data_IF_867391845032
#
_entry.id   IF_867391845032
#
_cell.length_a   1.000
_cell.length_b   1.000
_cell.length_c   1.000
_cell.angle_alpha   90.00
_cell.angle_beta   90.00
_cell.angle_gamma   90.00
#
_symmetry.space_group_name_H-M   'P 1'
#
loop_
_entity.id
_entity.type
_entity.pdbx_description
1 polymer ?
#
# COMPACT_ATOMS: atom_id res chain seq x y z
N UNK A 1 33.13 3.74 -4.52
CA UNK A 1 32.98 5.17 -4.09
C UNK A 1 32.18 5.40 -5.71
N UNK A 2 31.26 5.82 -5.77
CA UNK A 2 30.24 6.49 -6.58
C UNK A 2 28.84 6.55 -6.68
N UNK A 3 28.19 5.53 -5.19
CA UNK A 3 26.76 5.78 -5.09
C UNK A 3 26.37 6.71 -4.56
N UNK A 4 27.02 7.65 -3.69
CA UNK A 4 26.53 8.98 -3.15
C UNK A 4 26.55 10.23 -3.98
N UNK A 5 26.82 10.12 -5.43
CA UNK A 5 27.01 11.60 -5.73
C UNK A 5 26.09 11.86 -6.98
N UNK A 6 24.91 10.71 -7.46
CA UNK A 6 23.75 10.84 -7.75
C UNK A 6 22.41 11.21 -7.27
N UNK A 7 22.79 11.20 -5.91
CA UNK A 7 21.13 11.58 -5.11
C UNK A 7 20.74 13.22 -4.82
N UNK A 8 21.69 13.85 -5.92
CA UNK A 8 21.93 15.59 -6.13
C UNK A 8 20.69 16.39 -6.84
N UNK A 9 20.23 15.76 -7.81
CA UNK A 9 19.43 16.00 -8.53
C UNK A 9 17.62 15.77 -8.50
N UNK A 10 17.53 16.81 -7.72
CA UNK A 10 15.96 17.58 -8.09
C UNK A 10 14.79 17.25 -8.31
N UNK A 11 14.30 16.05 -6.99
CA UNK A 11 12.96 15.90 -6.82
C UNK A 11 13.03 16.47 -5.61
N UNK A 12 11.80 17.68 -5.75
CA UNK A 12 10.99 18.50 -4.69
C UNK A 12 10.53 17.79 -4.21
N UNK A 13 10.11 17.41 -3.16
CA UNK A 13 9.24 16.85 -2.22
C UNK A 13 7.92 16.70 -2.94
N UNK A 14 7.42 15.66 -2.84
CA UNK A 14 6.03 15.92 -3.53
C UNK A 14 5.08 16.93 -2.75
N UNK A 15 4.19 17.92 -3.52
CA UNK A 15 3.58 18.61 -2.69
C UNK A 15 1.97 17.50 -2.18
N UNK A 16 1.57 18.32 -1.12
CA UNK A 16 0.15 17.85 -0.44
C UNK A 16 -0.90 17.08 -1.72
N UNK A 17 -1.10 18.29 -2.79
CA UNK A 17 -1.78 17.47 -4.44
C UNK A 17 -1.17 16.52 -4.66
N UNK A 18 -0.46 16.40 -4.97
CA UNK A 18 1.04 15.06 -5.41
C UNK A 18 0.62 13.80 -4.68
N UNK A 19 0.84 14.00 -3.36
CA UNK A 19 0.48 12.88 -2.52
C UNK A 19 -1.31 12.58 -2.66
N UNK A 20 -1.91 13.35 -2.31
CA UNK A 20 -3.33 13.29 -2.97
C UNK A 20 -4.16 12.97 -4.41
N UNK A 21 -3.06 12.70 -5.07
CA UNK A 21 -3.32 12.27 -6.56
C UNK A 21 -2.71 10.79 -6.56
N UNK A 22 -1.79 10.61 -6.06
CA UNK A 22 -1.15 9.68 -5.47
C UNK A 22 -2.49 8.51 -4.97
N UNK A 23 -3.34 8.33 -3.93
CA UNK A 23 -3.82 7.98 -3.10
C UNK A 23 -5.49 7.59 -4.52
N UNK A 24 -5.49 9.29 -5.07
CA UNK A 24 -6.48 8.53 -6.22
C UNK A 24 -5.82 7.83 -7.08
N UNK A 25 -4.81 7.44 -7.49
CA UNK A 25 -4.81 6.85 -8.66
C UNK A 25 -4.65 5.79 -8.19
N UNK A 26 -4.23 5.39 -6.79
CA UNK A 26 -4.07 4.33 -6.28
C UNK A 26 -5.94 3.14 -6.36
N UNK A 27 -6.71 4.55 -5.94
CA UNK A 27 -7.87 3.66 -6.21
C UNK A 27 -8.85 3.08 -6.88
N UNK A 28 -8.13 4.22 -7.66
CA UNK A 28 -8.56 3.80 -9.29
C UNK A 28 -8.40 2.97 -9.65
N UNK A 29 -6.81 2.52 -9.86
CA UNK A 29 -6.37 1.26 -10.19
C UNK A 29 -6.73 -0.36 -9.86
N UNK A 30 -7.38 -0.17 -8.69
CA UNK A 30 -7.51 -0.76 -7.98
C UNK A 30 -9.14 -1.51 -8.28
N UNK A 31 -9.59 -0.26 -8.25
CA UNK A 31 -11.24 0.10 -8.53
C UNK A 31 -11.82 -0.85 -10.00
N UNK A 32 -10.49 -0.78 -11.22
CA UNK A 32 -10.49 -1.49 -12.13
C UNK A 32 -10.07 -2.30 -12.12
N UNK A 33 -9.56 -3.07 -11.47
CA UNK A 33 -9.61 -4.42 -11.19
C UNK A 33 -10.74 -5.30 -11.00
N UNK A 34 -11.56 -4.99 -9.88
CA UNK A 34 -12.51 -5.57 -9.20
C UNK A 34 -13.41 -6.44 -10.38
N UNK A 35 -14.18 -5.53 -11.07
CA UNK A 35 -14.72 -6.96 -12.01
C UNK A 35 -14.15 -8.03 -12.05
N UNK A 36 -13.16 -7.74 -12.54
CA UNK A 36 -12.36 -9.10 -12.57
C UNK A 36 -12.13 -10.27 -11.42
N UNK A 37 -11.95 -9.51 -10.30
CA UNK A 37 -11.21 -10.25 -8.84
C UNK A 37 -12.15 -10.47 -7.90
N UNK A 38 -12.65 -11.31 -7.89
CA UNK A 38 -13.52 -11.54 -6.62
C UNK A 38 -13.08 -11.80 -5.16
N UNK A 39 -11.57 -12.19 -5.13
CA UNK A 39 -10.25 -12.48 -4.36
C UNK A 39 -10.12 -10.30 -3.85
N UNK A 40 -10.54 -9.80 -4.12
CA UNK A 40 -10.75 -8.51 -3.34
C UNK A 40 -11.76 -7.81 -3.66
N UNK A 41 -12.85 -8.33 -2.35
CA UNK A 41 -14.15 -7.98 -1.88
C UNK A 41 -13.78 -6.21 -1.53
N UNK A 42 -14.32 -5.56 -2.74
CA UNK A 42 -14.09 -4.54 -2.86
C UNK A 42 -15.28 -3.34 -3.03
N UNK A 43 -15.94 -2.57 -1.92
CA UNK A 43 -17.14 -2.32 -2.37
C UNK A 43 -16.86 -0.17 -2.67
N UNK A 44 -16.86 -0.23 -4.07
CA UNK A 44 -16.45 0.69 -4.67
C UNK A 44 -16.48 1.92 -4.37
N UNK A 45 -15.31 3.02 -3.50
CA UNK A 45 -15.49 4.01 -2.67
C UNK A 45 -15.18 4.87 -3.86
N UNK A 46 -16.62 5.99 -3.02
CA UNK A 46 -16.60 7.32 -3.35
C UNK A 46 -15.44 8.21 -2.93
N UNK A 47 -14.88 8.50 -4.14
CA UNK A 47 -13.24 8.90 -4.38
C UNK A 47 -13.12 10.13 -3.64
N UNK A 48 -14.31 11.19 -3.85
CA UNK A 48 -14.62 12.62 -3.58
C UNK A 48 -14.57 12.21 -1.67
N UNK A 49 -15.48 11.75 -1.39
CA UNK A 49 -15.34 11.39 0.20
C UNK A 49 -13.89 11.63 1.14
N UNK A 50 -13.04 10.62 -0.02
CA UNK A 50 -12.06 9.78 0.81
C UNK A 50 -10.91 10.62 0.20
N UNK A 51 -10.95 11.59 -0.59
CA UNK A 51 -9.87 12.72 -0.67
C UNK A 51 -9.76 13.43 0.09
N UNK A 52 -11.14 14.82 0.73
CA UNK A 52 -11.18 15.19 1.64
C UNK A 52 -10.78 14.80 3.06
N UNK A 53 -10.64 13.20 3.12
CA UNK A 53 -10.64 13.17 4.58
C UNK A 53 -8.98 12.43 4.81
N UNK A 54 -8.27 11.94 3.66
CA UNK A 54 -6.79 11.93 3.14
C UNK A 54 -6.10 13.53 3.44
N UNK A 55 -6.94 14.54 2.82
CA UNK A 55 -6.68 15.82 2.99
C UNK A 55 -6.43 16.35 4.56
N UNK A 56 -7.40 16.50 5.33
CA UNK A 56 -7.61 16.23 6.42
C UNK A 56 -6.27 15.59 7.00
N UNK A 57 -6.50 14.38 7.35
CA UNK A 57 -5.24 13.84 7.43
C UNK A 57 -4.08 14.33 7.70
N UNK A 58 -3.43 14.94 5.93
CA UNK A 58 -2.01 15.20 5.82
C UNK A 58 -2.34 17.09 6.78
N UNK A 59 -3.21 17.42 6.76
CA UNK A 59 -3.28 19.10 7.26
C UNK A 59 -3.03 18.96 8.64
N UNK A 60 -3.80 17.80 9.27
CA UNK A 60 -3.34 17.73 10.66
C UNK A 60 -2.14 17.06 11.13
N UNK A 61 -1.35 16.27 10.17
CA UNK A 61 0.09 15.91 10.16
C UNK A 61 1.22 17.10 10.29
N UNK A 62 0.62 17.96 9.54
CA UNK A 62 1.35 19.38 9.64
C UNK A 62 1.37 20.34 11.05
N UNK A 63 -0.25 20.43 11.83
CA UNK A 63 -0.26 20.81 12.58
C UNK A 63 0.75 20.17 13.92
N UNK A 64 0.51 19.14 14.10
CA UNK A 64 1.41 18.22 14.44
C UNK A 64 2.81 18.22 14.52
N UNK A 65 3.29 18.64 13.50
CA UNK A 65 4.58 19.01 13.43
C UNK A 65 4.96 19.95 14.30
N UNK A 66 3.90 21.34 14.18
CA UNK A 66 4.14 22.40 14.66
C UNK A 66 4.58 22.25 16.41
N UNK A 67 3.87 21.77 16.76
CA UNK A 67 3.50 21.64 18.15
C UNK A 67 4.60 20.36 18.39
N UNK A 68 5.34 19.60 17.70
CA UNK A 68 5.99 18.60 17.83
C UNK A 68 5.27 17.47 18.79
N UNK A 69 4.17 17.39 18.39
CA UNK A 69 2.96 16.18 19.02
C UNK A 69 2.74 15.30 17.87
N UNK A 70 3.44 13.92 18.49
CA UNK A 70 3.22 13.30 16.90
C UNK A 70 1.84 12.16 17.28
N UNK A 71 1.54 12.56 17.98
CA UNK A 71 0.16 11.87 18.14
C UNK A 71 -1.05 12.69 17.37
N UNK A 72 -1.31 11.18 16.41
CA UNK A 72 -2.61 10.90 15.38
C UNK A 72 -4.08 11.29 16.31
N UNK A 73 -4.89 12.27 16.16
CA UNK A 73 -6.27 12.33 16.49
C UNK A 73 -7.03 11.43 16.36
N UNK A 74 -8.03 10.89 17.02
CA UNK A 74 -8.37 9.26 16.74
C UNK A 74 -9.73 9.44 15.81
N UNK A 75 -10.21 10.62 16.18
CA UNK A 75 -11.96 11.21 15.26
C UNK A 75 -11.05 11.67 13.80
N UNK A 76 -10.05 11.89 13.42
CA UNK A 76 -9.53 11.44 11.64
C UNK A 76 -9.24 11.02 10.94
N UNK A 77 -9.07 9.88 11.66
CA UNK A 77 -9.07 8.26 10.90
C UNK A 77 -10.05 8.20 10.11
N UNK A 78 -10.33 7.52 8.79
CA UNK A 78 -11.46 6.28 8.38
C UNK A 78 -11.17 4.81 8.86
N UNK A 79 -12.78 4.66 8.69
CA UNK A 79 -13.24 3.38 9.62
C UNK A 79 -12.60 2.43 8.97
N UNK A 80 -12.74 2.21 7.91
CA UNK A 80 -11.92 0.89 6.83
C UNK A 80 -10.56 1.09 7.31
N UNK A 81 -10.16 -0.59 6.61
CA UNK A 81 -9.07 -0.77 7.55
C UNK A 81 -7.98 -0.54 6.12
N UNK A 82 -8.16 -0.28 4.96
CA UNK A 82 -7.35 0.40 3.80
C UNK A 82 -7.19 1.87 4.14
N UNK A 83 -8.34 2.69 4.27
CA UNK A 83 -8.39 4.06 4.38
C UNK A 83 -7.52 4.49 5.91
N UNK A 84 -7.99 3.26 6.94
CA UNK A 84 -7.34 3.74 8.39
C UNK A 84 -5.58 4.37 7.70
N UNK A 85 -5.42 3.04 7.03
CA UNK A 85 -3.48 2.95 6.70
C UNK A 85 -2.98 4.13 6.02
N UNK A 86 -4.23 4.44 4.95
CA UNK A 86 -3.95 5.79 3.99
C UNK A 86 -3.54 7.01 4.70
N UNK A 87 -4.58 6.89 5.43
CA UNK A 87 -4.81 8.32 6.19
C UNK A 87 -3.53 8.54 7.05
N UNK A 88 -3.37 7.41 8.28
CA UNK A 88 -1.69 6.83 8.97
C UNK A 88 -0.79 7.83 7.77
N UNK A 89 -0.52 7.54 6.88
CA UNK A 89 0.63 8.00 5.81
C UNK A 89 0.63 9.34 5.35
N UNK A 90 -1.10 9.30 4.93
CA UNK A 90 -0.76 10.95 4.60
C UNK A 90 -0.73 11.79 5.99
N UNK A 91 -1.47 11.43 7.16
CA UNK A 91 -0.93 12.25 8.73
C UNK A 91 0.88 11.97 8.55
N UNK A 92 1.54 10.97 8.45
CA UNK A 92 2.66 10.97 8.76
C UNK A 92 3.74 11.81 7.17
N UNK A 93 3.20 11.88 6.23
CA UNK A 93 3.57 12.86 4.93
C UNK A 93 3.22 14.25 5.63
N UNK A 94 2.62 14.47 5.92
CA UNK A 94 2.02 16.35 6.64
C UNK A 94 2.93 16.56 7.31
N UNK A 95 3.13 15.75 8.72
CA UNK A 95 4.31 15.90 9.43
C UNK A 95 5.98 15.98 9.24
N UNK A 96 6.31 15.05 8.63
CA UNK A 96 7.49 15.00 7.79
C UNK A 96 7.40 15.95 6.43
N UNK A 97 6.74 16.44 5.62
CA UNK A 97 6.81 17.57 5.34
C UNK A 97 7.42 19.36 6.01
N UNK A 98 6.45 19.24 6.68
CA UNK A 98 6.42 20.54 7.71
C UNK A 98 8.40 20.30 8.14
N UNK A 99 8.75 19.40 8.89
CA UNK A 99 10.12 19.39 8.95
C UNK A 99 10.89 19.02 8.29
N UNK A 100 10.55 19.25 6.58
CA UNK A 100 11.22 19.04 5.60
C UNK A 100 12.36 17.95 5.32
N UNK A 101 11.84 16.72 5.76
CA UNK A 101 11.98 14.94 6.04
C UNK A 101 11.97 14.64 4.68
N UNK A 102 12.83 14.22 4.02
CA UNK A 102 12.89 13.41 2.92
C UNK A 102 11.22 12.27 3.16
N UNK A 103 10.30 12.30 2.30
CA UNK A 103 9.10 11.20 2.08
C UNK A 103 9.84 10.14 1.17
N UNK A 104 10.35 8.76 1.63
CA UNK A 104 10.55 7.66 1.63
C UNK A 104 9.74 6.97 2.51
N UNK A 105 9.54 5.74 1.59
CA UNK A 105 8.63 4.81 1.64
C UNK A 105 8.74 3.93 3.52
N UNK A 106 10.13 4.10 3.77
CA UNK A 106 10.69 3.43 5.03
C UNK A 106 10.25 4.48 6.26
N UNK A 107 10.63 5.57 5.74
CA UNK A 107 10.51 6.33 6.59
C UNK A 107 9.01 6.97 7.17
N UNK A 108 8.28 6.42 6.35
CA UNK A 108 6.60 6.86 6.26
C UNK A 108 5.73 5.66 7.18
N UNK A 109 6.78 4.17 6.76
CA UNK A 109 6.10 3.07 7.89
C UNK A 109 6.85 2.88 9.19
N UNK A 110 7.85 3.70 9.26
CA UNK A 110 8.48 3.57 10.55
C UNK A 110 7.91 4.96 11.55
N UNK A 111 7.58 5.91 10.87
CA UNK A 111 6.92 6.91 11.72
C UNK A 111 5.30 6.41 11.84
N UNK A 112 4.61 5.93 11.18
CA UNK A 112 2.77 4.98 11.50
C UNK A 112 3.03 4.16 12.29
N UNK A 113 4.37 3.19 12.40
CA UNK A 113 4.39 2.35 13.54
C UNK A 113 4.30 2.78 15.15
N UNK A 114 5.49 4.27 14.88
CA UNK A 114 5.73 4.77 16.31
C UNK A 114 4.62 5.86 16.16
N UNK A 115 3.85 6.23 15.77
CA UNK A 115 2.36 6.96 15.71
C UNK A 115 1.19 6.20 16.57
N UNK A 116 1.41 5.15 16.02
CA UNK A 116 0.11 3.87 15.75
C UNK A 116 0.15 3.03 17.37
N UNK A 117 1.12 3.49 18.21
CA UNK A 117 1.91 3.45 19.96
C UNK A 117 0.02 3.95 20.45
N UNK A 118 -0.74 3.46 20.96
CA UNK A 118 -1.59 3.83 22.14
C UNK A 118 -3.04 4.47 20.85
N UNK A 119 -2.82 4.03 19.64
CA UNK A 119 -4.31 4.38 18.58
C UNK A 119 -4.92 2.25 19.09
N UNK A 120 -6.40 2.58 19.35
CA UNK A 120 -7.07 1.58 19.50
C UNK A 120 -8.74 2.11 19.13
N UNK A 121 -9.29 1.54 17.87
CA UNK A 121 -9.11 0.25 17.30
C UNK A 121 -8.12 0.76 16.09
N UNK A 122 -6.70 0.51 15.79
CA UNK A 122 -5.74 0.48 14.63
C UNK A 122 -5.72 -1.36 13.82
N UNK A 123 -5.60 -1.14 12.60
CA UNK A 123 -5.37 -2.40 11.94
C UNK A 123 -3.70 -2.97 12.23
N UNK A 124 -3.88 -3.71 11.83
CA UNK A 124 -2.85 -5.01 12.13
C UNK A 124 -1.59 -4.79 11.51
N UNK A 125 -1.70 -4.44 9.71
CA UNK A 125 -1.00 -4.20 8.86
C UNK A 125 -0.56 -2.69 9.49
N UNK A 126 -1.23 -1.88 9.13
CA UNK A 126 -0.42 -0.44 9.93
C UNK A 126 0.32 -0.27 11.18
N UNK A 127 -0.09 -0.91 12.18
CA UNK A 127 0.57 -1.24 13.22
C UNK A 127 1.53 -1.75 13.43
N UNK A 128 1.89 -2.58 12.66
CA UNK A 128 3.49 -3.32 12.64
C UNK A 128 4.21 -2.29 11.38
N UNK A 129 3.82 -1.49 10.50
CA UNK A 129 4.71 -0.41 10.40
C UNK A 129 5.02 -0.96 8.41
N UNK A 130 3.66 -1.79 8.04
CA UNK A 130 3.63 -1.96 7.06
C UNK A 130 4.26 -2.92 6.78
N UNK A 131 4.65 -4.30 7.45
CA UNK A 131 5.79 -5.30 7.78
C UNK A 131 5.66 -6.24 6.61
N UNK A 132 4.24 -6.58 5.58
CA UNK A 132 3.97 -7.70 4.98
C UNK A 132 4.05 -6.57 3.51
N UNK A 133 3.71 -5.39 3.38
CA UNK A 133 4.13 -4.64 2.11
C UNK A 133 5.43 -4.00 1.85
N UNK A 134 6.47 -4.17 2.96
CA UNK A 134 7.51 -4.00 2.94
C UNK A 134 8.34 -5.06 2.69
N UNK A 135 8.02 -6.45 3.06
CA UNK A 135 8.64 -7.39 2.96
C UNK A 135 8.18 -8.40 1.70
N UNK A 136 6.95 -8.30 1.27
CA UNK A 136 6.52 -9.20 0.38
C UNK A 136 6.01 -8.74 -0.94
N UNK A 137 5.00 -7.77 -0.58
CA UNK A 137 4.57 -6.70 -1.80
C UNK A 137 5.40 -6.16 -2.89
N UNK A 138 6.14 -4.78 -2.12
CA UNK A 138 6.83 -3.96 -2.46
C UNK A 138 7.88 -4.31 -3.68
N UNK A 139 8.98 -5.76 -3.15
CA UNK A 139 9.56 -5.92 -3.77
C UNK A 139 9.43 -6.76 -5.11
N UNK A 140 8.18 -7.24 -5.19
CA UNK A 140 7.32 -7.58 -6.50
C UNK A 140 7.35 -6.23 -7.57
N UNK A 141 6.31 -5.45 -6.66
CA UNK A 141 6.12 -4.47 -7.24
C UNK A 141 6.88 -3.47 -8.07
N UNK A 142 7.76 -3.19 -7.08
CA UNK A 142 9.00 -2.66 -7.72
C UNK A 142 10.13 -2.77 -9.08
N UNK A 143 10.26 -4.28 -8.57
CA UNK A 143 10.96 -4.91 -9.60
C UNK A 143 10.20 -4.81 -11.09
N UNK A 144 9.04 -5.39 -10.81
CA UNK A 144 7.91 -5.47 -12.13
C UNK A 144 8.12 -3.77 -12.72
N UNK A 145 7.87 -2.60 -12.06
CA UNK A 145 8.02 -1.67 -12.58
C UNK A 145 9.16 -1.11 -12.82
N UNK A 146 10.34 -1.76 -12.05
CA UNK A 146 11.38 -0.90 -13.13
C UNK A 146 11.94 -1.54 -14.84
N UNK A 147 11.62 -3.10 -14.04
CA UNK A 147 11.23 -4.04 -15.72
C UNK A 147 10.35 -3.34 -16.71
N UNK A 148 9.69 -2.29 -16.83
CA UNK A 148 9.17 -2.19 -17.20
C UNK A 148 7.68 -2.44 -17.38
N UNK A 149 6.86 -3.19 -16.61
CA UNK A 149 5.46 -4.00 -16.74
C UNK A 149 4.37 -2.92 -16.76
N UNK A 150 3.29 -3.15 -17.59
CA UNK A 150 1.94 -2.07 -17.21
C UNK A 150 1.85 -2.69 -16.06
N UNK A 151 0.52 -1.32 -15.23
CA UNK A 151 0.36 -1.43 -13.81
C UNK A 151 -0.96 -2.43 -13.81
N UNK A 152 -1.54 -2.89 -14.66
CA UNK A 152 -2.09 -4.14 -14.74
C UNK A 152 -1.65 -5.24 -14.30
N UNK A 153 -0.40 -5.91 -14.72
CA UNK A 153 0.32 -7.08 -14.11
C UNK A 153 1.28 -6.68 -13.26
N UNK A 154 1.89 -5.08 -12.47
CA UNK A 154 2.05 -4.95 -11.43
C UNK A 154 1.47 -5.26 -10.55
N UNK A 155 -0.14 -4.96 -10.62
CA UNK A 155 -0.97 -5.53 -9.12
C UNK A 155 -1.42 -6.78 -9.52
N UNK A 156 -1.67 -7.39 -10.33
CA UNK A 156 -1.59 -8.46 -10.48
C UNK A 156 -1.22 -9.69 -9.92
N UNK A 157 0.17 -9.38 -10.25
CA UNK A 157 1.76 -10.17 -9.81
C UNK A 157 1.78 -10.27 -8.14
N UNK A 158 1.21 -8.81 -7.81
CA UNK A 158 1.37 -8.33 -6.51
C UNK A 158 0.78 -9.13 -6.04
N UNK A 159 -0.62 -9.00 -6.34
CA UNK A 159 -1.84 -9.68 -5.46
C UNK A 159 -1.24 -11.59 -5.55
N UNK A 160 -1.17 -11.72 -6.41
CA UNK A 160 -1.47 -13.27 -6.02
C UNK A 160 0.49 -13.81 -5.31
N UNK A 161 1.37 -12.83 -5.27
CA UNK A 161 2.38 -12.60 -3.67
C UNK A 161 1.44 -13.01 -2.69
N UNK A 162 0.79 -11.77 -2.83
CA UNK A 162 -0.04 -11.54 -1.55
C UNK A 162 -0.78 -13.02 -1.20
N UNK A 163 -1.60 -13.51 -2.01
CA UNK A 163 -2.41 -14.65 -1.80
C UNK A 163 -1.66 -15.55 -1.80
N UNK A 164 -0.27 -15.91 -1.97
CA UNK A 164 0.44 -17.15 -1.84
C UNK A 164 1.27 -17.11 -0.52
N UNK A 165 1.20 -15.81 0.61
CA UNK A 165 1.80 -16.16 1.84
C UNK A 165 1.16 -15.30 2.71
N UNK A 166 0.04 -14.33 2.47
CA UNK A 166 -1.20 -13.83 3.42
C UNK A 166 -3.01 -14.58 3.43
N UNK A 167 -2.86 -15.05 2.38
CA UNK A 167 -4.16 -16.19 2.12
C UNK A 167 -4.77 -16.63 3.56
N UNK A 168 -5.66 -16.28 3.85
CA UNK A 168 -6.36 -17.03 5.15
C UNK A 168 -6.51 -18.76 4.89
N UNK A 169 -7.10 -18.88 3.57
CA UNK A 169 -6.90 -20.23 3.02
C UNK A 169 -5.69 -20.93 2.77
N UNK A 170 -5.54 -22.11 3.46
CA UNK A 170 -3.98 -23.08 2.41
C UNK A 170 -4.17 -23.45 1.52
N UNK A 171 -5.73 -23.64 0.92
CA UNK A 171 -5.38 -24.14 -0.24
C UNK A 171 -5.61 -22.76 -1.48
N UNK A 172 -6.00 -22.17 -1.46
CA UNK A 172 -5.38 -20.16 -2.19
C UNK A 172 -3.96 -20.36 -1.72
N UNK A 173 -3.38 -20.43 -0.94
CA UNK A 173 -1.74 -20.37 -0.85
C UNK A 173 -0.83 -21.18 -1.65
N UNK A 174 -1.14 -22.78 -1.88
CA UNK A 174 -0.88 -23.49 -2.04
C UNK A 174 -0.84 -23.56 -3.54
N UNK A 175 -2.07 -22.72 -4.13
CA UNK A 175 -2.32 -22.78 -5.35
C UNK A 175 -1.87 -21.53 -6.18
N UNK A 176 -1.78 -20.22 -5.25
CA UNK A 176 -0.52 -19.53 -5.93
C UNK A 176 0.40 -19.84 -5.79
N UNK A 177 1.20 -20.48 -5.32
CA UNK A 177 2.38 -20.96 -4.94
C UNK A 177 2.52 -21.67 -6.31
N UNK A 178 1.82 -22.72 -6.66
CA UNK A 178 2.00 -23.15 -7.79
C UNK A 178 1.83 -22.27 -9.00
N UNK A 179 1.23 -21.74 -9.47
CA UNK A 179 1.00 -20.74 -10.33
C UNK A 179 2.49 -19.67 -10.30
N UNK A 180 3.01 -19.25 -8.74
CA UNK A 180 4.37 -18.38 -9.16
C UNK A 180 5.13 -19.24 -9.76
N UNK A 181 5.48 -21.02 -9.10
CA UNK A 181 6.23 -21.69 -9.81
C UNK A 181 6.42 -21.74 -11.29
N UNK A 182 4.96 -21.83 -12.02
CA UNK A 182 4.94 -21.76 -13.58
C UNK A 182 4.83 -20.11 -14.22
N UNK A 183 5.50 -19.26 -13.51
CA UNK A 183 6.30 -18.13 -13.78
C UNK A 183 4.58 -16.89 -13.37
N UNK A 184 4.11 -17.11 -12.53
CA UNK A 184 3.11 -16.28 -12.47
C UNK A 184 2.37 -15.53 -13.30
N UNK A 185 2.01 -14.47 -13.03
CA UNK A 185 1.28 -13.91 -14.30
C UNK A 185 2.22 -13.11 -15.60
N UNK A 186 3.44 -13.34 -15.57
CA UNK A 186 4.28 -13.33 -16.83
C UNK A 186 4.12 -14.81 -17.40
N UNK A 187 4.47 -15.81 -16.60
CA UNK A 187 3.89 -17.59 -17.17
C UNK A 187 2.86 -17.25 -18.51
N UNK A 188 3.05 -18.62 -19.14
CA UNK A 188 1.80 -19.22 -20.14
C UNK A 188 0.85 -19.21 -19.30
N UNK A 189 -0.62 -18.38 -19.77
CA UNK A 189 -1.45 -18.62 -18.94
C UNK A 189 -1.51 -18.21 -17.71
N UNK A 190 -1.09 -17.09 -17.20
CA UNK A 190 -0.76 -17.01 -15.33
C UNK A 190 -1.97 -15.91 -15.32
N UNK A 191 -2.65 -15.33 -16.29
CA UNK A 191 -3.62 -14.33 -16.08
C UNK A 191 -4.74 -15.51 -15.58
N UNK A 192 -4.88 -16.14 -16.71
CA UNK A 192 -6.17 -16.82 -16.40
C UNK A 192 -6.21 -17.74 -15.58
N UNK A 193 -4.86 -18.12 -15.31
CA UNK A 193 -4.59 -18.65 -13.57
C UNK A 193 -5.21 -18.59 -12.41
N UNK A 194 -5.30 -17.55 -12.66
CA UNK A 194 -5.49 -16.34 -11.00
C UNK A 194 -6.86 -15.86 -11.46
N UNK A 195 -7.48 -15.94 -12.60
CA UNK A 195 -9.34 -15.51 -12.79
C UNK A 195 -9.45 -16.77 -12.32
N UNK A 196 -8.76 -18.64 -12.51
CA UNK A 196 -9.64 -19.70 -12.01
C UNK A 196 -9.35 -19.95 -10.59
N UNK A 197 -7.82 -19.01 -10.37
CA UNK A 197 -8.17 -19.27 -8.45
C UNK A 197 -9.33 -18.29 -8.03
N UNK A 198 -9.29 -17.53 -8.56
CA UNK A 198 -10.27 -16.32 -8.11
C UNK A 198 -11.87 -16.99 -7.82
N UNK A 199 -12.08 -17.40 -9.18
CA UNK A 199 -13.71 -18.34 -9.05
C UNK A 199 -13.86 -19.40 -8.14
N UNK A 200 -12.65 -20.17 -7.88
CA UNK A 200 -13.13 -21.07 -7.08
C UNK A 200 -12.85 -20.63 -5.34
N UNK A 201 -12.25 -19.88 -5.28
CA UNK A 201 -12.54 -19.37 -3.43
C UNK A 201 -13.77 -18.28 -3.70
N UNK A 202 -14.58 -18.12 -4.81
CA UNK A 202 -15.85 -17.49 -4.42
C UNK A 202 -16.49 -18.68 -4.01
N UNK A 203 -16.65 -20.20 -5.00
CA UNK A 203 -17.57 -20.90 -4.47
C UNK A 203 -17.11 -21.68 -3.12
N UNK A 204 -16.14 -21.50 -2.66
CA UNK A 204 -15.23 -21.75 -1.24
C UNK A 204 -15.89 -20.59 0.03
N UNK A 205 -16.98 -19.52 -0.75
CA UNK A 205 -16.71 -18.58 0.71
C UNK A 205 -15.43 -17.78 1.30
N UNK A 206 -14.19 -18.42 1.20
CA UNK A 206 -13.28 -17.70 1.74
C UNK A 206 -13.09 -15.91 1.62
N UNK A 207 -13.06 -15.41 2.80
CA UNK A 207 -13.35 -13.75 2.94
C UNK A 207 -11.61 -13.33 3.06
N UNK A 208 -11.37 -12.81 1.92
CA UNK A 208 -9.72 -12.52 1.72
C UNK A 208 -10.02 -10.77 2.29
N UNK A 209 -9.93 -10.79 3.14
CA UNK A 209 -10.58 -9.18 3.58
C UNK A 209 -9.28 -8.21 3.63
N UNK A 210 -8.31 -8.88 3.72
CA UNK A 210 -7.14 -7.92 4.22
C UNK A 210 -6.48 -7.58 2.99
N UNK A 211 -6.46 -8.60 1.73
CA UNK A 211 -5.70 -8.46 0.41
C UNK A 211 -5.80 -7.00 -0.09
N UNK A 212 -7.26 -6.59 -0.73
CA UNK A 212 -7.34 -5.18 -1.26
C UNK A 212 -6.49 -4.16 -0.27
N UNK A 213 -6.59 -4.09 0.83
CA UNK A 213 -5.76 -2.75 1.74
C UNK A 213 -4.31 -3.17 1.75
N UNK A 214 -3.68 -4.37 1.13
CA UNK A 214 -2.00 -4.40 1.71
C UNK A 214 -1.95 -3.88 -0.41
N UNK A 215 -2.85 -4.65 -1.18
CA UNK A 215 -2.85 -3.98 -2.33
C UNK A 215 -2.27 -2.13 -3.01
N UNK A 216 -3.67 -1.90 -2.28
CA UNK A 216 -3.54 -0.20 -2.39
C UNK A 216 -2.60 0.26 -1.36
N UNK A 217 -1.62 -0.51 0.06
CA UNK A 217 -0.85 0.15 0.44
C UNK A 217 0.65 0.14 -0.21
N UNK A 218 0.82 -0.80 -1.10
CA UNK A 218 1.49 -1.34 -1.88
C UNK A 218 1.61 -0.41 -3.03
N UNK A 219 0.70 -0.12 -4.19
CA UNK A 219 0.45 0.92 -4.83
C UNK A 219 0.92 2.01 -4.48
N UNK A 220 0.42 2.10 -3.03
CA UNK A 220 0.64 3.99 -2.79
C UNK A 220 2.32 4.22 -2.37
N UNK A 221 2.60 3.49 -1.76
CA UNK A 221 3.58 3.48 -1.17
C UNK A 221 4.85 3.32 -1.88
N UNK A 222 4.62 2.84 -3.53
CA UNK A 222 5.78 2.59 -4.20
C UNK A 222 5.72 3.77 -4.88
N UNK A 223 5.55 5.21 -4.79
CA UNK A 223 5.44 6.16 -5.60
C UNK A 223 6.48 6.95 -4.69
N UNK A 224 6.74 6.22 -3.47
CA UNK A 224 7.62 6.91 -2.71
C UNK A 224 9.07 6.43 -2.80
N UNK A 225 10.39 6.78 -2.95
CA UNK A 225 11.69 6.05 -3.17
C UNK A 225 11.73 5.59 -1.61
N UNK A 226 12.60 4.05 -2.02
CA UNK A 226 12.97 3.26 -0.98
C UNK A 226 13.51 3.98 0.06
N UNK A 227 14.42 5.27 0.65
CA UNK A 227 15.13 5.79 1.75
C UNK A 227 16.33 4.83 2.18
N UNK A 228 16.77 5.25 2.97
CA UNK A 228 17.63 4.26 4.33
C UNK A 228 16.51 3.68 4.81
N UNK A 229 16.96 2.24 5.16
CA UNK A 229 16.66 1.61 6.14
C UNK A 229 17.19 1.61 7.59
N UNK A 230 16.47 2.17 8.76
CA UNK A 230 17.41 2.98 9.67
C UNK A 230 16.55 1.88 10.66
N UNK A 231 17.47 0.63 10.74
CA UNK A 231 17.26 -0.21 12.41
C UNK A 231 17.75 0.40 13.56
N UNK A 232 16.52 0.25 14.44
CA UNK A 232 16.51 1.08 15.94
C UNK A 232 17.39 0.04 16.40
#
# INVERSE_FOLDING_TARGET
MSEMVAFRQGTSMPSRETILHYVVETVNQITELEPALHLLPWSGVNSAIYEQRFAQCYDEGLCAAQTSAPNVPQGILPSTDWAQGIGLLCFAAGYMSAGERPLTHNQLCDFVKQAAVGLSPIEEEAASGFSTVRSIALPVFRRLQRDGHASRILLLQTLLHLVAWKSASQYARQQAQRLLWMGGILGEGGESGLLALDKALREEAVGEKSLPALLIFTSFLAHFPAGPVFID
#
